data_IF_152927048350
#
_entry.id   IF_152927048350
#
_cell.length_a   1.000
_cell.length_b   1.000
_cell.length_c   1.000
_cell.angle_alpha   90.00
_cell.angle_beta   90.00
_cell.angle_gamma   90.00
#
_symmetry.space_group_name_H-M   'P 1'
#
loop_
_entity.id
_entity.type
_entity.pdbx_description
1 polymer ?
#
# COMPACT_ATOMS: atom_id res chain seq x y z
N UNK A 1 -13.33 12.80 10.48
CA UNK A 1 -11.43 12.04 11.26
C UNK A 1 -11.65 10.61 10.27
N UNK A 2 -10.29 10.77 10.16
CA UNK A 2 -9.89 8.93 8.99
C UNK A 2 -9.39 7.75 10.13
N UNK A 3 -10.53 6.57 10.01
CA UNK A 3 -10.88 5.98 10.43
C UNK A 3 -8.84 5.06 10.47
N UNK A 4 -8.96 4.41 12.05
CA UNK A 4 -7.57 4.21 12.39
C UNK A 4 -7.22 4.96 12.78
N UNK A 5 -6.89 6.43 12.87
CA UNK A 5 -5.98 7.29 14.25
C UNK A 5 -6.40 8.12 15.27
N UNK A 6 -6.03 7.79 16.29
CA UNK A 6 -5.97 8.89 17.03
C UNK A 6 -6.42 10.20 16.77
N UNK A 7 -7.21 11.10 17.73
CA UNK A 7 -8.33 12.85 17.16
C UNK A 7 -6.78 13.74 16.87
N UNK A 8 -5.21 13.56 17.70
CA UNK A 8 -4.55 14.02 17.95
C UNK A 8 -3.44 13.74 16.24
N UNK A 9 -3.55 12.39 16.09
CA UNK A 9 -2.77 12.34 14.24
C UNK A 9 -3.58 12.70 13.80
N UNK A 10 -5.04 12.29 13.23
CA UNK A 10 -5.97 12.54 12.74
C UNK A 10 -5.54 14.21 12.05
N UNK A 11 -5.23 15.58 13.27
CA UNK A 11 -5.10 16.94 13.10
C UNK A 11 -3.66 16.68 12.67
N UNK A 12 -2.94 16.42 13.27
CA UNK A 12 -1.42 16.77 12.54
C UNK A 12 -1.61 16.10 11.26
N UNK A 13 -2.45 15.10 11.21
CA UNK A 13 -2.21 14.15 8.93
C UNK A 13 -2.84 15.63 8.36
N UNK A 14 -4.11 16.22 8.91
CA UNK A 14 -4.72 17.18 8.29
C UNK A 14 -4.44 18.43 7.92
N UNK A 15 -3.22 18.85 9.31
CA UNK A 15 -2.69 20.11 8.70
C UNK A 15 -0.98 19.97 7.85
N UNK A 16 -0.47 18.93 8.08
CA UNK A 16 0.49 18.43 7.43
C UNK A 16 0.46 18.75 5.93
N UNK A 17 -1.12 17.68 5.39
CA UNK A 17 -1.69 17.28 4.00
C UNK A 17 -1.91 18.45 3.14
N UNK A 18 -2.74 19.56 4.12
CA UNK A 18 -2.69 20.75 4.39
C UNK A 18 -1.53 21.40 3.37
N UNK A 19 -0.34 21.19 4.23
CA UNK A 19 0.94 22.71 3.88
C UNK A 19 1.37 21.70 2.40
N UNK A 20 1.30 20.25 2.44
CA UNK A 20 1.87 20.05 0.85
C UNK A 20 0.79 20.11 0.17
N UNK A 21 -0.45 20.16 0.27
CA UNK A 21 -1.27 20.80 -0.93
C UNK A 21 -1.13 21.69 -1.32
N UNK A 22 -0.98 22.86 -0.94
CA UNK A 22 -0.04 24.43 -0.97
C UNK A 22 1.05 24.05 -2.45
N UNK A 23 1.79 22.96 -2.15
CA UNK A 23 2.86 22.81 -3.31
C UNK A 23 2.67 21.58 -4.60
N UNK A 24 1.72 20.72 -4.32
CA UNK A 24 1.76 19.94 -5.00
C UNK A 24 0.09 19.13 -5.33
N UNK A 25 -0.70 19.46 -6.10
CA UNK A 25 -2.17 19.09 -5.84
C UNK A 25 -2.61 17.49 -5.86
N UNK A 26 -3.02 16.96 -4.82
CA UNK A 26 -2.95 15.48 -4.51
C UNK A 26 -4.11 14.80 -5.61
N UNK A 27 -4.13 13.93 -6.12
CA UNK A 27 -5.07 13.15 -6.74
C UNK A 27 -5.83 12.13 -5.38
N UNK A 28 -5.22 11.03 -4.59
CA UNK A 28 -5.10 10.78 -3.57
C UNK A 28 -4.27 10.89 -2.08
N UNK A 29 -4.33 10.82 -1.10
CA UNK A 29 -3.10 10.72 -0.17
C UNK A 29 -3.88 9.13 0.17
N UNK A 30 -3.28 8.07 0.64
CA UNK A 30 -3.41 6.87 1.25
C UNK A 30 -3.05 6.52 2.77
N UNK A 31 -3.50 6.15 3.55
CA UNK A 31 -2.71 5.99 4.46
C UNK A 31 -2.10 4.66 4.41
N UNK A 32 -0.64 4.24 4.93
CA UNK A 32 -0.13 2.66 4.29
C UNK A 32 0.56 2.50 5.98
N UNK A 33 1.44 1.50 6.44
CA UNK A 33 1.75 0.98 7.66
C UNK A 33 0.95 0.61 8.23
N UNK A 34 1.58 0.32 9.52
CA UNK A 34 0.41 -0.22 10.58
C UNK A 34 -1.02 0.18 10.86
N UNK A 35 -1.68 1.45 10.26
CA UNK A 35 -2.55 2.22 10.70
C UNK A 35 -3.70 1.21 9.24
N UNK A 36 -2.74 1.30 8.31
CA UNK A 36 -4.04 0.11 7.12
C UNK A 36 -3.78 -1.21 7.30
N UNK A 37 -2.89 -1.50 7.58
CA UNK A 37 -2.75 -3.43 7.63
C UNK A 37 -3.31 -3.45 8.73
N UNK A 38 -4.27 -2.89 9.50
CA UNK A 38 -4.63 -3.84 10.75
C UNK A 38 -4.38 -3.80 12.26
N UNK A 39 -2.63 -3.46 12.36
CA UNK A 39 -1.77 -3.62 13.52
C UNK A 39 -1.58 -2.51 14.19
N UNK A 40 -1.71 -1.33 14.06
CA UNK A 40 -1.05 0.16 14.77
C UNK A 40 -1.04 -0.43 16.35
N UNK A 41 0.58 0.01 16.84
CA UNK A 41 0.38 0.38 18.26
C UNK A 41 0.31 2.13 18.27
N UNK A 42 -0.05 2.23 19.98
CA UNK A 42 0.43 3.87 20.34
C UNK A 42 1.76 4.71 19.84
N UNK A 43 2.72 3.82 19.78
CA UNK A 43 3.85 5.07 18.89
C UNK A 43 4.17 4.29 17.25
N UNK A 44 3.28 4.13 16.30
CA UNK A 44 3.24 3.80 15.15
C UNK A 44 2.97 5.37 14.15
N UNK A 45 4.39 4.96 12.83
CA UNK A 45 4.25 6.13 12.94
C UNK A 45 2.94 6.44 11.42
N UNK A 46 2.34 8.01 11.27
CA UNK A 46 1.86 8.15 10.25
C UNK A 46 2.37 8.13 8.56
N UNK A 47 2.22 6.27 8.16
CA UNK A 47 3.04 6.45 6.67
C UNK A 47 1.68 7.08 6.30
N UNK A 48 1.65 8.11 5.26
CA UNK A 48 1.28 9.36 4.33
C UNK A 48 1.82 8.78 3.13
N UNK A 49 0.76 8.09 1.90
CA UNK A 49 1.45 7.40 0.91
C UNK A 49 0.69 8.26 -0.54
N UNK A 50 0.91 9.37 -1.09
CA UNK A 50 0.32 10.07 -1.86
C UNK A 50 0.53 10.08 -3.18
N UNK A 51 -0.65 10.19 -4.22
CA UNK A 51 -0.43 10.80 -5.91
C UNK A 51 -0.79 11.78 -5.91
N UNK A 52 0.34 12.51 -6.90
CA UNK A 52 0.13 14.25 -7.00
C UNK A 52 -0.19 14.08 -8.41
N UNK A 53 -0.75 15.01 -8.81
CA UNK A 53 -0.81 16.12 -10.44
C UNK A 53 -0.05 16.69 -10.60
N UNK A 54 0.99 17.08 -11.69
CA UNK A 54 1.79 17.96 -11.87
C UNK A 54 1.14 18.52 -13.14
N UNK A 55 0.94 20.06 -13.26
CA UNK A 55 0.14 20.71 -13.85
C UNK A 55 1.33 20.13 -15.31
N UNK A 56 1.03 20.03 -16.32
CA UNK A 56 1.31 19.62 -18.51
C UNK A 56 2.31 20.32 -18.41
N UNK A 57 2.70 21.85 -18.46
CA UNK A 57 3.47 22.11 -18.50
C UNK A 57 4.80 22.05 -17.49
N UNK A 58 4.79 22.07 -16.79
CA UNK A 58 5.61 21.52 -15.57
C UNK A 58 6.13 20.17 -16.55
N UNK A 59 5.81 19.24 -16.53
CA UNK A 59 6.21 18.10 -16.64
C UNK A 59 6.73 17.82 -18.52
N UNK A 60 6.44 18.99 -19.09
CA UNK A 60 7.33 19.42 -20.58
C UNK A 60 8.36 20.43 -20.49
N UNK A 61 8.63 20.99 -19.57
CA UNK A 61 9.64 21.71 -19.04
C UNK A 61 11.19 21.12 -19.37
N UNK A 62 12.02 22.02 -19.93
CA UNK A 62 13.74 21.41 -19.91
C UNK A 62 14.13 20.88 -18.69
N UNK A 63 13.17 21.69 -17.38
CA UNK A 63 13.76 21.45 -16.11
C UNK A 63 12.39 20.97 -15.08
N UNK A 64 12.01 19.86 -15.79
CA UNK A 64 10.76 19.25 -14.85
C UNK A 64 11.02 19.07 -13.59
N UNK A 65 9.94 19.06 -13.14
CA UNK A 65 9.69 19.46 -11.30
C UNK A 65 10.61 17.60 -11.05
N UNK A 66 10.78 17.25 -9.88
CA UNK A 66 10.72 15.96 -9.64
C UNK A 66 9.79 14.88 -9.26
N UNK A 67 9.22 13.82 -10.20
CA UNK A 67 8.16 13.23 -10.03
C UNK A 67 7.79 12.44 -8.70
N UNK A 68 8.35 12.55 -7.77
CA UNK A 68 9.28 11.93 -6.34
C UNK A 68 9.38 12.67 -5.70
N UNK A 69 8.74 12.88 -3.95
CA UNK A 69 8.76 13.50 -2.98
C UNK A 69 8.89 12.75 -1.78
N UNK A 70 9.88 12.89 -1.12
CA UNK A 70 9.40 11.96 0.59
C UNK A 70 10.10 13.06 1.65
N UNK A 71 8.99 13.20 2.44
CA UNK A 71 9.54 13.41 4.07
C UNK A 71 9.14 12.85 4.82
N UNK A 72 10.12 12.55 5.58
CA UNK A 72 10.35 12.30 7.46
C UNK A 72 10.48 13.31 8.29
N UNK A 73 9.33 13.22 9.05
CA UNK A 73 9.48 14.75 10.12
C UNK A 73 8.65 14.32 11.46
N UNK A 74 8.94 14.76 12.57
CA UNK A 74 7.81 14.71 13.35
C UNK A 74 7.47 16.01 13.86
N UNK A 75 6.25 15.87 14.35
CA UNK A 75 5.13 16.92 14.37
C UNK A 75 4.49 16.72 15.73
N UNK A 76 4.85 17.25 16.69
CA UNK A 76 3.84 17.07 17.68
C UNK A 76 4.08 15.72 18.17
N UNK A 77 5.19 15.71 18.73
CA UNK A 77 5.58 14.31 18.71
C UNK A 77 4.88 12.61 17.84
N UNK A 78 4.62 12.78 16.47
CA UNK A 78 3.89 12.27 15.71
C UNK A 78 5.01 12.28 14.13
N UNK A 79 5.35 10.89 14.41
CA UNK A 79 6.56 10.59 13.18
C UNK A 79 5.55 10.49 12.49
N UNK A 80 6.04 11.37 10.94
CA UNK A 80 5.06 11.22 9.41
C UNK A 80 6.14 11.32 8.95
N UNK A 81 5.94 10.03 7.87
CA UNK A 81 6.43 9.22 6.65
C UNK A 81 5.46 9.62 5.69
N UNK A 82 5.89 10.73 5.10
CA UNK A 82 4.96 11.16 3.50
C UNK A 82 6.01 10.89 2.21
N UNK A 83 5.27 9.82 1.45
CA UNK A 83 5.95 10.31 -0.17
C UNK A 83 4.83 10.47 -0.75
N UNK A 84 4.96 10.98 -2.40
CA UNK A 84 4.24 11.43 -3.44
C UNK A 84 4.58 11.17 -4.38
N UNK A 85 4.05 10.32 -5.46
CA UNK A 85 4.36 10.01 -6.50
C UNK A 85 3.38 10.61 -7.95
N UNK A 86 4.05 10.95 -8.83
CA UNK A 86 3.25 11.78 -9.65
C UNK A 86 2.71 10.63 -10.42
N UNK A 87 1.28 11.28 -11.21
CA UNK A 87 0.32 10.33 -11.78
C UNK A 87 0.81 9.29 -12.39
N UNK A 88 0.96 9.76 -13.71
CA UNK A 88 1.55 9.37 -14.57
C UNK A 88 2.54 8.09 -14.57
N UNK A 89 3.23 8.51 -13.57
CA UNK A 89 4.38 7.28 -13.23
C UNK A 89 3.70 6.36 -12.22
N UNK A 90 2.93 6.75 -11.52
CA UNK A 90 2.13 5.43 -10.70
C UNK A 90 1.39 5.01 -11.61
N UNK A 91 0.80 5.48 -12.42
CA UNK A 91 -0.73 4.51 -13.36
C UNK A 91 0.30 3.88 -14.19
N UNK A 92 1.69 4.33 -15.04
CA UNK A 92 2.80 3.30 -15.74
C UNK A 92 3.04 1.97 -14.56
N UNK A 93 3.25 2.10 -13.37
CA UNK A 93 3.41 1.28 -12.23
C UNK A 93 2.55 0.52 -11.89
N UNK A 94 1.24 0.38 -12.10
CA UNK A 94 0.13 -0.34 -11.70
C UNK A 94 -0.12 -1.41 -12.66
N UNK A 95 0.32 -0.35 -14.48
CA UNK A 95 0.37 -1.54 -15.58
C UNK A 95 1.10 -2.38 -15.35
N UNK A 96 2.51 -1.91 -15.14
CA UNK A 96 3.70 -2.87 -14.27
C UNK A 96 3.14 -4.08 -13.99
N UNK A 97 2.37 -3.59 -12.56
CA UNK A 97 1.79 -4.95 -11.62
C UNK A 97 2.48 -4.22 -10.09
N UNK A 98 2.76 -3.14 -10.31
CA UNK A 98 3.59 -2.61 -8.83
C UNK A 98 2.38 -2.59 -7.79
N UNK A 99 2.13 -4.09 -6.45
CA UNK A 99 0.93 -3.03 -5.45
C UNK A 99 1.04 -2.68 -4.81
N UNK A 100 1.80 -1.91 -4.45
CA UNK A 100 1.76 -0.78 -3.70
C UNK A 100 1.20 0.37 -4.38
N UNK A 101 1.38 0.70 -5.74
CA UNK A 101 1.04 2.16 -6.24
C UNK A 101 -0.67 1.48 -6.06
N UNK A 102 -1.17 -0.26 -6.79
CA UNK A 102 -2.77 -0.23 -6.88
C UNK A 102 -2.93 0.01 -5.25
N UNK A 103 -2.34 -0.29 -4.05
CA UNK A 103 -2.92 -0.01 -2.74
C UNK A 103 -3.26 1.45 -2.64
N UNK A 104 -2.20 2.30 -2.96
CA UNK A 104 -2.36 3.74 -3.07
C UNK A 104 -3.77 4.39 -3.32
N UNK A 105 -3.93 3.92 -4.96
CA UNK A 105 -5.22 3.93 -5.55
C UNK A 105 -6.85 3.41 -5.47
N UNK A 106 -6.62 1.95 -4.83
CA UNK A 106 -7.63 1.34 -4.86
C UNK A 106 -8.16 1.03 -3.17
N UNK A 107 -7.35 1.69 -2.04
CA UNK A 107 -7.13 1.08 -0.82
C UNK A 107 -8.33 2.05 -0.31
N UNK A 108 -9.01 1.58 1.11
CA UNK A 108 -9.77 1.98 1.91
C UNK A 108 -9.75 3.42 2.40
N UNK A 109 -8.55 3.40 3.05
CA UNK A 109 -8.03 4.19 4.39
C UNK A 109 -7.42 5.71 3.39
N UNK A 110 -8.39 6.77 3.03
CA UNK A 110 -7.65 7.66 2.64
C UNK A 110 -7.63 8.74 2.84
N UNK A 111 -7.18 9.40 3.88
CA UNK A 111 -7.18 10.87 4.46
C UNK A 111 -8.07 12.29 2.99
N UNK A 112 -7.16 12.12 2.34
CA UNK A 112 -7.36 12.81 1.09
C UNK A 112 -7.65 12.14 -0.70
N UNK A 113 -8.88 12.95 -1.27
CA UNK A 113 -9.12 12.48 -2.16
C UNK A 113 -9.82 13.31 -3.13
N UNK A 114 -9.82 13.62 -4.17
CA UNK A 114 -9.97 14.26 -5.63
C UNK A 114 -11.20 13.46 -6.33
N UNK A 115 -12.46 14.46 -6.87
CA UNK A 115 -13.05 13.81 -7.59
C UNK A 115 -12.46 13.23 -8.39
N UNK A 116 -11.34 13.35 -9.34
CA UNK A 116 -10.92 12.12 -10.44
C UNK A 116 -10.99 11.24 -10.06
N UNK A 117 -10.44 10.73 -8.88
CA UNK A 117 -10.20 9.35 -8.03
C UNK A 117 -11.36 8.97 -8.41
N UNK A 118 -12.73 9.19 -8.53
CA UNK A 118 -13.59 8.19 -9.06
C UNK A 118 -13.69 7.52 -10.10
N UNK A 119 -13.65 8.59 -11.23
CA UNK A 119 -13.39 7.96 -12.95
C UNK A 119 -12.74 7.14 -12.93
N UNK A 120 -11.41 7.28 -11.81
CA UNK A 120 -10.16 6.84 -12.17
C UNK A 120 -9.72 5.00 -11.48
N UNK A 121 -10.34 5.11 -10.62
CA UNK A 121 -10.56 4.08 -9.83
C UNK A 121 -10.92 2.60 -10.45
N UNK A 122 -12.07 2.66 -11.56
CA UNK A 122 -12.72 1.73 -12.17
C UNK A 122 -11.52 1.18 -13.65
N UNK A 123 -10.88 2.62 -14.10
CA UNK A 123 -9.49 1.87 -15.55
C UNK A 123 -8.40 1.28 -14.23
N UNK A 124 -8.30 1.75 -13.26
CA UNK A 124 -6.96 1.00 -12.51
C UNK A 124 -7.16 -0.47 -12.08
N UNK A 125 -8.41 -0.99 -12.06
CA UNK A 125 -9.00 -1.88 -11.63
C UNK A 125 -8.53 -2.68 -13.06
N UNK A 126 -9.49 -2.46 -14.49
CA UNK A 126 -9.66 -2.89 -15.22
C UNK A 126 -8.35 -3.27 -15.78
N UNK A 127 -7.04 -2.54 -15.34
CA UNK A 127 -5.47 -2.89 -15.85
C UNK A 127 -5.13 -3.71 -15.09
N UNK A 128 -5.35 -4.15 -13.81
CA UNK A 128 -4.68 -5.23 -12.81
C UNK A 128 -4.76 -6.30 -13.72
N UNK A 129 -3.58 -7.46 -13.36
CA UNK A 129 -2.97 -7.90 -13.89
C UNK A 129 -2.27 -9.39 -13.07
N UNK A 130 -1.92 -10.44 -13.39
CA UNK A 130 -1.20 -11.48 -12.98
C UNK A 130 0.35 -10.83 -12.45
N UNK A 131 0.68 -9.50 -12.94
CA UNK A 131 2.10 -9.04 -12.71
C UNK A 131 2.16 -8.76 -11.56
N UNK A 132 0.95 -8.45 -10.55
CA UNK A 132 1.38 -8.05 -8.92
C UNK A 132 1.89 -9.11 -8.68
N UNK A 133 1.49 -10.32 -8.97
CA UNK A 133 2.38 -11.41 -8.18
C UNK A 133 3.87 -10.87 -7.90
N UNK A 134 4.74 -10.64 -8.89
CA UNK A 134 5.98 -10.64 -9.01
C UNK A 134 6.34 -9.44 -7.83
N UNK A 135 5.45 -8.22 -7.31
CA UNK A 135 5.70 -7.83 -6.57
C UNK A 135 5.33 -7.82 -4.96
N UNK A 136 4.22 -8.69 -4.85
CA UNK A 136 3.61 -9.29 -3.35
C UNK A 136 4.63 -10.32 -3.14
N UNK A 137 5.34 -11.39 -4.41
CA UNK A 137 6.24 -12.14 -3.97
C UNK A 137 7.55 -11.69 -3.62
N UNK A 138 7.93 -10.94 -4.19
CA UNK A 138 9.38 -10.53 -4.12
C UNK A 138 9.21 -9.37 -2.66
N UNK A 139 8.41 -8.72 -2.29
CA UNK A 139 7.99 -7.80 -1.42
C UNK A 139 8.25 -8.73 0.30
N UNK A 140 7.09 -9.77 0.40
CA UNK A 140 6.69 -10.60 1.16
C UNK A 140 8.17 -11.20 1.36
N UNK A 141 9.13 -11.85 0.07
CA UNK A 141 10.48 -12.56 0.61
C UNK A 141 11.29 -11.80 1.40
N UNK A 142 11.37 -10.72 0.72
CA UNK A 142 12.13 -9.26 1.53
C UNK A 142 12.44 -9.32 3.44
N UNK A 143 10.70 -8.86 3.21
CA UNK A 143 10.76 -8.54 4.60
C UNK A 143 10.57 -10.27 4.87
N UNK A 144 10.79 -11.40 4.70
CA UNK A 144 11.10 -12.61 5.54
C UNK A 144 12.19 -12.81 5.35
N UNK A 145 13.64 -12.24 4.85
CA UNK A 145 14.90 -12.05 5.10
C UNK A 145 15.28 -11.21 6.06
N UNK A 146 14.45 -10.27 6.19
CA UNK A 146 14.77 -8.97 7.19
C UNK A 146 14.13 -9.56 8.69
N UNK A 147 13.17 -10.36 8.80
CA UNK A 147 12.47 -11.17 9.52
C UNK A 147 13.94 -12.32 10.49
N UNK A 148 14.21 -13.40 8.97
CA UNK A 148 15.60 -13.74 9.77
C UNK A 148 16.92 -12.74 10.12
N UNK A 149 16.78 -11.94 9.70
CA UNK A 149 18.15 -11.16 9.98
C UNK A 149 17.54 -10.77 11.38
N UNK A 150 16.70 -10.10 11.99
CA UNK A 150 16.50 -9.96 13.33
C UNK A 150 15.92 -11.53 14.35
N UNK A 151 17.09 -12.47 13.83
CA UNK A 151 16.84 -13.98 14.71
C UNK A 151 15.04 -13.95 15.02
N UNK A 152 14.40 -13.71 14.16
CA UNK A 152 13.30 -14.43 13.97
C UNK A 152 12.41 -13.47 15.46
N UNK A 153 12.95 -12.20 15.92
CA UNK A 153 12.26 -12.04 17.21
C UNK A 153 11.40 -10.88 16.69
N UNK A 154 11.19 -10.01 15.89
CA UNK A 154 10.60 -8.99 15.61
C UNK A 154 8.84 -9.10 15.31
N UNK A 155 7.83 -9.18 15.47
CA UNK A 155 6.43 -9.11 15.40
C UNK A 155 6.37 -8.11 14.21
N UNK A 156 6.85 -6.89 14.23
CA UNK A 156 6.44 -6.23 13.14
C UNK A 156 7.48 -6.45 12.03
N UNK A 157 8.26 -7.50 11.66
CA UNK A 157 8.54 -8.25 10.51
C UNK A 157 7.90 -9.09 10.07
N UNK A 158 7.52 -9.71 10.92
CA UNK A 158 6.42 -11.19 10.85
C UNK A 158 5.21 -10.47 10.13
N UNK A 159 4.86 -10.10 10.60
CA UNK A 159 3.43 -9.47 10.31
C UNK A 159 3.75 -8.43 8.90
N UNK A 160 4.60 -8.11 8.45
CA UNK A 160 5.06 -7.79 7.09
C UNK A 160 4.80 -8.89 6.52
N UNK A 161 5.52 -9.92 6.46
CA UNK A 161 5.79 -11.07 5.53
C UNK A 161 4.01 -11.51 5.24
N UNK A 162 3.74 -11.48 6.55
CA UNK A 162 2.13 -12.34 6.83
C UNK A 162 1.21 -11.65 5.81
N UNK A 163 0.84 -10.32 5.68
CA UNK A 163 0.01 -9.13 5.67
C UNK A 163 0.49 -9.12 3.62
N UNK A 164 2.16 -8.81 3.67
CA UNK A 164 2.02 -8.62 2.07
C UNK A 164 2.06 -10.13 1.44
N UNK A 165 1.86 -11.07 1.82
CA UNK A 165 1.65 -12.48 1.52
C UNK A 165 -0.11 -12.37 1.49
N UNK A 166 -0.71 -12.43 2.23
CA UNK A 166 -2.20 -12.25 2.42
C UNK A 166 -3.04 -11.46 1.41
N UNK A 167 -2.62 -10.18 1.32
CA UNK A 167 -2.83 -9.05 0.25
C UNK A 167 -2.83 -9.40 -1.07
N UNK A 168 -1.75 -9.90 -1.61
CA UNK A 168 -1.19 -10.40 -3.16
C UNK A 168 -2.24 -11.65 -3.17
N UNK A 169 -1.99 -12.79 -2.42
CA UNK A 169 -3.10 -13.82 -2.19
C UNK A 169 -4.82 -13.70 -2.71
N UNK A 170 -5.10 -12.11 -1.89
CA UNK A 170 -6.70 -11.86 -2.09
C UNK A 170 -6.30 -11.32 -3.38
N UNK A 171 -5.59 -10.34 -3.97
CA UNK A 171 -5.79 -9.24 -4.88
C UNK A 171 -5.70 -10.38 -6.06
N UNK A 172 -4.84 -11.91 -6.58
CA UNK A 172 -5.04 -12.47 -7.17
C UNK A 172 -6.20 -13.34 -7.28
N UNK A 173 -6.75 -13.49 -6.25
CA UNK A 173 -8.01 -14.40 -6.28
C UNK A 173 -9.23 -14.18 -6.99
N UNK A 174 -9.16 -12.28 -6.15
CA UNK A 174 -10.52 -11.80 -6.18
C UNK A 174 -10.58 -10.65 -7.38
N UNK A 175 -9.23 -9.71 -7.69
CA UNK A 175 -9.28 -8.54 -7.68
C UNK A 175 -9.40 -7.38 -6.76
N UNK A 176 -9.46 -7.44 -5.76
CA UNK A 176 -9.65 -6.78 -4.97
C UNK A 176 -8.61 -6.59 -3.76
N UNK A 177 -8.47 -5.21 -3.60
CA UNK A 177 -7.61 -4.42 -2.83
C UNK A 177 -8.10 -4.81 -1.42
N UNK A 178 -7.30 -5.53 -0.46
CA UNK A 178 -7.21 -5.71 1.30
C UNK A 178 -6.16 -5.76 1.74
N UNK A 179 -5.86 -4.39 2.59
CA UNK A 179 -4.84 -4.40 2.91
C UNK A 179 -4.37 -5.07 4.88
N UNK A 180 -5.89 -4.61 4.94
CA UNK A 180 -6.13 -4.85 6.94
C UNK A 180 -5.60 -6.50 6.66
N UNK A 181 -5.07 -6.68 7.55
CA UNK A 181 -4.79 -8.25 7.44
C UNK A 181 -5.36 -9.31 8.47
N UNK A 182 -6.28 -8.00 9.49
CA UNK A 182 -7.05 -8.57 10.27
C UNK A 182 -8.96 -9.30 9.49
N UNK A 183 -8.87 -8.26 8.43
CA UNK A 183 -9.91 -8.83 7.41
C UNK A 183 -9.76 -10.13 6.62
N UNK A 184 -8.33 -10.01 6.52
CA UNK A 184 -8.09 -11.60 5.77
C UNK A 184 -7.86 -12.81 6.67
N UNK A 185 -8.06 -12.69 7.99
CA UNK A 185 -7.81 -13.92 8.90
C UNK A 185 -8.66 -15.12 8.87
N UNK A 186 -9.90 -14.34 8.96
CA UNK A 186 -10.61 -16.00 8.24
C UNK A 186 -10.72 -16.42 7.05
N UNK A 187 -11.10 -15.31 6.09
CA UNK A 187 -11.11 -15.51 4.66
C UNK A 187 -9.80 -16.62 4.44
N UNK A 188 -8.76 -17.13 5.11
CA UNK A 188 -7.71 -17.66 4.47
C UNK A 188 -7.39 -18.83 5.53
N UNK A 189 -8.26 -18.90 6.82
CA UNK A 189 -8.24 -19.34 7.97
C UNK A 189 -6.65 -19.56 8.85
N UNK A 190 -6.44 -18.19 8.83
CA UNK A 190 -4.72 -18.11 9.80
C UNK A 190 -5.04 -17.04 11.03
N UNK A 191 -6.34 -17.81 11.85
CA UNK A 191 -6.23 -17.26 13.19
C UNK A 191 -5.33 -16.82 13.96
N UNK A 192 -4.06 -17.67 13.77
CA UNK A 192 -3.15 -17.18 14.71
C UNK A 192 -2.49 -15.68 14.49
N UNK A 193 -2.63 -15.19 13.76
CA UNK A 193 -2.14 -13.88 13.01
C UNK A 193 -2.95 -12.58 13.98
N UNK A 194 -3.68 -13.26 14.73
CA UNK A 194 -4.18 -11.79 16.10
C UNK A 194 -3.40 -12.03 17.24
N UNK A 195 -2.73 -13.43 17.40
CA UNK A 195 -1.56 -13.33 18.56
C UNK A 195 -0.32 -12.68 18.11
N UNK A 196 -0.31 -12.15 16.94
CA UNK A 196 1.16 -11.85 16.33
C UNK A 196 0.26 -10.37 16.57
N UNK A 197 -0.52 -9.76 15.94
CA UNK A 197 -0.99 -8.35 15.99
C UNK A 197 -1.03 -8.24 17.47
N UNK A 198 -1.77 -8.56 18.54
CA UNK A 198 -1.21 -8.80 20.00
C UNK A 198 -0.04 -8.22 20.22
N UNK A 199 0.58 -9.03 19.78
CA UNK A 199 1.98 -9.05 20.02
C UNK A 199 2.41 -7.57 20.19
N UNK A 200 2.36 -7.05 18.80
CA UNK A 200 2.82 -6.23 17.87
C UNK A 200 2.47 -4.53 18.28
N UNK A 201 0.52 -5.06 19.23
CA UNK A 201 0.43 -3.76 19.33
C UNK A 201 0.68 -3.67 20.65
N UNK A 202 1.46 -4.28 21.72
CA UNK A 202 2.10 -3.76 22.26
C UNK A 202 3.36 -2.54 22.22
N UNK A 203 4.05 -2.28 21.56
CA UNK A 203 4.90 -1.34 21.17
C UNK A 203 5.70 -2.09 19.58
N UNK A 204 6.02 -0.61 19.00
CA UNK A 204 6.92 -0.95 17.78
C UNK A 204 8.06 -1.94 17.74
N UNK A 205 8.39 -1.92 18.88
CA UNK A 205 9.57 -2.89 19.30
C UNK A 205 9.48 -3.76 19.81
N UNK A 206 8.48 -4.34 20.05
CA UNK A 206 7.96 -5.29 21.25
C UNK A 206 8.33 -6.72 20.69
N UNK A 207 9.06 -7.17 21.51
CA UNK A 207 9.42 -8.91 20.60
C UNK A 207 8.49 -10.07 20.54
N UNK A 208 8.43 -10.87 19.59
CA UNK A 208 7.79 -11.93 19.30
C UNK A 208 8.11 -12.79 20.04
N UNK A 209 6.57 -13.64 20.91
CA UNK A 209 6.99 -14.74 21.75
C UNK A 209 7.89 -15.72 20.97
N UNK A 210 8.65 -16.56 22.24
CA UNK A 210 9.42 -17.57 20.85
C UNK A 210 8.35 -18.83 20.46
N UNK A 211 7.31 -18.93 21.34
CA UNK A 211 6.35 -20.21 20.86
C UNK A 211 6.05 -19.64 19.31
N UNK A 212 5.75 -18.58 19.03
CA UNK A 212 4.64 -18.25 18.17
C UNK A 212 6.44 -18.05 17.02
N UNK A 213 7.42 -17.48 17.34
CA UNK A 213 8.50 -17.07 16.21
C UNK A 213 8.22 -18.82 16.13
N UNK A 214 8.85 -19.94 16.53
CA UNK A 214 8.73 -21.49 16.12
C UNK A 214 7.58 -22.11 15.37
N UNK A 215 6.66 -21.48 15.74
CA UNK A 215 5.25 -21.90 14.84
C UNK A 215 5.34 -20.83 13.56
N UNK A 216 5.48 -19.84 13.50
CA UNK A 216 5.60 -18.80 12.54
C UNK A 216 6.52 -19.28 11.01
N UNK A 217 7.95 -19.83 11.47
CA UNK A 217 8.96 -20.03 10.86
C UNK A 217 8.68 -21.40 9.88
N UNK A 218 7.60 -21.94 10.09
CA UNK A 218 6.94 -23.45 9.76
C UNK A 218 5.94 -23.02 8.32
N UNK A 219 5.05 -22.02 9.54
CA UNK A 219 3.99 -21.78 8.23
C UNK A 219 3.87 -20.51 7.66
N UNK A 220 4.93 -19.90 7.32
CA UNK A 220 5.40 -19.05 6.63
C UNK A 220 5.84 -19.51 5.68
N UNK A 221 6.06 -20.74 4.86
CA UNK A 221 6.03 -21.41 3.54
C UNK A 221 5.13 -21.53 3.07
N UNK A 222 3.83 -22.44 4.08
CA UNK A 222 2.12 -22.23 3.83
C UNK A 222 2.11 -20.91 2.95
N UNK A 223 2.33 -19.62 3.29
CA UNK A 223 1.87 -18.58 3.18
C UNK A 223 2.35 -18.51 1.20
N UNK A 224 3.54 -18.68 1.17
CA UNK A 224 4.22 -18.36 0.09
C UNK A 224 3.84 -19.56 -0.91
N UNK A 225 3.10 -20.93 -1.11
CA UNK A 225 2.77 -21.97 -1.06
C UNK A 225 1.29 -20.93 -1.77
N UNK A 226 0.43 -20.68 -0.75
CA UNK A 226 -0.92 -19.98 -1.41
C UNK A 226 -0.88 -18.75 -2.01
N UNK A 227 0.34 -18.09 -2.29
CA UNK A 227 0.54 -17.00 -2.96
C UNK A 227 0.83 -17.66 -4.26
N UNK A 228 1.91 -18.55 -4.34
CA UNK A 228 2.03 -19.32 -5.51
C UNK A 228 0.76 -19.69 -6.22
N UNK A 229 0.25 -20.69 -5.64
CA UNK A 229 -1.40 -21.17 -6.03
C UNK A 229 -1.95 -20.07 -6.13
N UNK A 230 -2.28 -19.28 -6.01
CA UNK A 230 -3.58 -17.77 -5.99
C UNK A 230 -3.07 -17.42 -7.54
N UNK A 231 -1.40 -17.61 -7.82
CA UNK A 231 -0.99 -16.50 -8.92
C UNK A 231 -1.78 -17.77 -10.30
N UNK A 232 -1.50 -18.96 -9.92
CA UNK A 232 -1.87 -20.17 -11.32
C UNK A 232 -3.36 -20.19 -11.44
N UNK A 233 -4.16 -19.76 -10.05
CA UNK A 233 -5.66 -19.85 -10.32
C UNK A 233 -6.19 -19.05 -10.69
N UNK A 234 -5.35 -17.91 -10.55
CA UNK A 234 -5.76 -15.97 -10.70
C UNK A 234 -7.02 -16.01 -11.67
N UNK A 235 -8.13 -15.74 -11.51
CA UNK A 235 -8.94 -15.00 -13.00
C UNK A 235 -8.51 -13.76 -13.28
N UNK A 236 -7.39 -12.98 -12.90
CA UNK A 236 -6.79 -11.50 -13.22
C UNK A 236 -6.11 -12.38 -14.63
N UNK A 237 -5.83 -11.59 -15.86
CA UNK A 237 -5.31 -11.72 -16.78
C UNK A 237 -4.08 -11.96 -16.98
N UNK A 238 -2.74 -12.48 -17.54
CA UNK A 238 -1.72 -12.60 -17.83
C UNK A 238 -0.83 -11.24 -17.82
N UNK A 239 -1.27 -10.33 -18.46
CA UNK A 239 -0.78 -8.81 -18.55
C UNK A 239 -2.07 -7.66 -18.89
N UNK A 240 -1.94 -6.77 -18.12
CA UNK A 240 -2.99 -5.89 -18.92
C UNK A 240 -3.52 -5.60 -20.01
N UNK A 241 -4.86 -6.18 -19.98
CA UNK A 241 -5.96 -5.90 -21.56
C UNK A 241 -5.38 -4.57 -22.37
N UNK A 242 -4.74 -4.79 -23.40
CA UNK A 242 -4.46 -3.80 -23.85
C UNK A 242 -5.58 -2.47 -24.28
N UNK A 243 -6.86 -3.05 -24.29
CA UNK A 243 -8.16 -2.12 -24.18
C UNK A 243 -8.56 -1.02 -23.07
N UNK A 244 -8.23 -1.61 -21.88
CA UNK A 244 -7.93 -1.49 -20.75
C UNK A 244 -6.95 0.26 -20.45
N UNK A 245 -5.68 -0.63 -20.91
CA UNK A 245 -4.29 0.23 -21.19
C UNK A 245 -4.94 1.71 -22.12
N UNK A 246 -5.56 1.12 -23.23
CA UNK A 246 -6.01 2.03 -23.69
C UNK A 246 -6.59 3.51 -23.22
N UNK A 247 -7.69 2.68 -22.60
CA UNK A 247 -8.57 3.52 -22.02
C UNK A 247 -8.35 4.11 -20.16
N UNK A 248 -7.07 3.80 -19.92
CA UNK A 248 -6.27 4.72 -19.20
C UNK A 248 -5.57 5.29 -19.39
N UNK A 249 -5.29 5.61 -20.39
CA UNK A 249 -4.26 6.28 -21.22
C UNK A 249 -5.25 7.32 -22.00
N UNK A 250 -6.16 7.80 -22.28
CA UNK A 250 -7.19 8.12 -22.70
C UNK A 250 -7.49 9.55 -21.85
N UNK A 251 -8.02 8.37 -20.46
CA UNK A 251 -7.79 9.59 -19.18
C UNK A 251 -7.28 10.26 -18.53
N UNK A 252 -5.79 9.45 -18.81
CA UNK A 252 -4.70 10.47 -18.53
C UNK A 252 -4.46 11.99 -19.47
N UNK A 253 -4.71 11.16 -20.54
CA UNK A 253 -4.64 12.53 -22.02
C UNK A 253 -5.68 13.58 -21.78
N UNK A 254 -6.84 13.19 -21.58
CA UNK A 254 -7.64 14.25 -21.29
C UNK A 254 -7.72 14.95 -20.29
N UNK A 255 -7.25 14.06 -18.69
CA UNK A 255 -6.84 15.04 -17.73
C UNK A 255 -5.32 15.94 -18.03
N UNK A 256 -4.42 16.01 -18.87
CA UNK A 256 -3.15 16.60 -19.06
C UNK A 256 -3.65 17.56 -19.89
N UNK A 257 -4.92 17.18 -20.56
CA UNK A 257 -5.41 18.64 -21.60
C UNK A 257 -6.22 19.59 -21.06
N UNK A 258 -6.86 19.30 -19.96
CA UNK A 258 -7.67 20.04 -18.95
C UNK A 258 -6.81 20.79 -18.45
N UNK A 259 -5.62 20.40 -17.91
CA UNK A 259 -4.58 21.16 -17.15
C UNK A 259 -3.36 21.89 -17.67
N UNK A 260 -3.49 22.24 -19.04
CA UNK A 260 -2.47 22.71 -19.73
C UNK A 260 -2.07 24.48 -19.22
#
# INVERSE_FOLDING_TARGET
MTPGLTPHQSQVAADFLRAQAEERRHLVVSLSGAHAYGFPSPDSDLDLKAVHIEPTRELLALEPRSRHRELLTVIDGVEVDYSSNELQFVLRGVVGGNGNFAERLLGHLRPVESQELTSLQPLVTAVLSRRVYRHYQGFARQQHREWEATQYTSAKRLLYVVRTALTGTHLLRTGLVETDVTKLVDVYGVSDVMALVEAKTKGEKAPLPTDLSLLWRERVKGLFTTLDAAKEASALPADAPPKAVRALDEWLLALRQAQW
#
